data_IF_106929883572
#
_entry.id   IF_106929883572
#
_cell.length_a   1.000
_cell.length_b   1.000
_cell.length_c   1.000
_cell.angle_alpha   90.00
_cell.angle_beta   90.00
_cell.angle_gamma   90.00
#
_symmetry.space_group_name_H-M   'P 1'
#
loop_
_entity.id
_entity.type
_entity.pdbx_description
1 polymer ?
#
# COMPACT_ATOMS: atom_id res chain seq x y z
N UNK A 1 -2.50 13.65 13.85
CA UNK A 1 -2.86 12.42 14.24
C UNK A 1 -2.40 11.98 15.90
N UNK A 2 -0.66 11.50 15.37
CA UNK A 2 -0.09 10.64 16.29
C UNK A 2 1.20 11.59 17.19
N UNK A 3 1.17 12.37 16.23
CA UNK A 3 2.52 13.41 16.16
C UNK A 3 3.02 13.86 17.43
N UNK A 4 1.77 13.95 18.86
CA UNK A 4 2.07 14.33 20.20
C UNK A 4 2.03 12.97 21.10
N UNK A 5 1.65 11.80 19.91
CA UNK A 5 1.62 10.52 21.01
C UNK A 5 2.99 9.91 21.59
N UNK A 6 3.14 8.80 22.68
CA UNK A 6 4.31 8.30 22.85
C UNK A 6 4.04 7.44 21.57
N UNK A 7 5.11 7.17 20.87
CA UNK A 7 5.46 5.85 19.88
C UNK A 7 6.46 4.95 20.05
N UNK A 8 5.83 4.01 20.34
CA UNK A 8 6.49 2.60 20.81
C UNK A 8 7.16 2.11 19.69
N UNK A 9 8.00 0.99 19.95
CA UNK A 9 8.89 0.58 19.02
C UNK A 9 7.93 -0.25 17.16
N UNK A 10 6.91 -0.08 17.95
CA UNK A 10 5.45 -1.11 16.83
C UNK A 10 4.31 -0.62 17.14
N UNK A 11 4.22 0.00 16.14
CA UNK A 11 2.61 0.95 15.86
C UNK A 11 1.69 0.04 15.14
N UNK A 12 0.63 -0.57 15.44
CA UNK A 12 -0.52 -1.33 14.92
C UNK A 12 -1.34 -0.27 14.12
N UNK A 13 -1.41 0.33 12.93
CA UNK A 13 -2.59 0.85 12.43
C UNK A 13 -3.95 0.41 12.25
N UNK A 14 -3.78 -0.91 11.14
CA UNK A 14 -5.02 -1.96 11.30
C UNK A 14 -4.83 -3.09 11.61
N UNK A 15 -5.80 -3.71 11.80
CA UNK A 15 -6.01 -5.44 12.43
C UNK A 15 -7.21 -5.78 12.14
N UNK A 16 -7.34 -6.22 11.32
CA UNK A 16 -8.57 -7.06 11.12
C UNK A 16 -9.11 -8.00 12.19
N UNK A 17 -8.67 -8.08 13.00
CA UNK A 17 -8.81 -8.99 13.82
C UNK A 17 -9.26 -8.25 15.40
N UNK A 18 -9.21 -6.67 14.81
CA UNK A 18 -10.07 -5.77 15.72
C UNK A 18 -11.41 -5.83 15.93
N UNK A 19 -12.18 -5.40 16.83
CA UNK A 19 -13.48 -4.75 17.10
C UNK A 19 -14.49 -3.94 16.13
N UNK A 20 -13.24 -2.72 15.84
CA UNK A 20 -13.62 -1.75 14.73
C UNK A 20 -12.47 -1.53 14.33
N UNK A 21 -12.18 -2.77 13.38
CA UNK A 21 -10.81 -1.99 12.44
C UNK A 21 -10.36 -1.00 11.42
N UNK A 22 -11.56 -0.49 11.29
CA UNK A 22 -11.57 0.57 10.36
C UNK A 22 -11.72 1.76 11.34
N UNK A 23 -11.77 1.93 12.22
CA UNK A 23 -12.03 3.13 13.07
C UNK A 23 -11.00 4.36 12.97
N UNK A 24 -10.21 4.44 12.11
CA UNK A 24 -9.10 5.62 11.67
C UNK A 24 -9.22 5.59 10.25
N UNK A 25 -9.97 4.67 9.64
CA UNK A 25 -9.73 4.49 8.14
C UNK A 25 -11.01 5.36 7.72
N UNK A 26 -10.88 6.21 6.57
CA UNK A 26 -11.87 6.58 5.86
C UNK A 26 -12.26 5.11 4.51
N UNK A 27 -13.46 4.76 4.35
CA UNK A 27 -13.77 3.73 3.48
C UNK A 27 -14.09 4.90 2.25
N UNK A 28 -13.59 4.59 0.50
CA UNK A 28 -14.49 4.91 -0.10
C UNK A 28 -14.86 3.78 -0.87
N UNK A 29 -15.94 3.50 -1.91
CA UNK A 29 -16.37 2.43 -2.67
C UNK A 29 -17.02 3.25 -3.83
N UNK A 30 -16.60 2.56 -4.93
CA UNK A 30 -16.95 2.72 -6.46
C UNK A 30 -18.73 2.98 -6.54
N UNK A 31 -19.46 4.30 -6.21
CA UNK A 31 -21.10 4.50 -6.32
C UNK A 31 -21.66 3.26 -7.23
N UNK A 32 -20.89 3.80 -8.79
CA UNK A 32 -21.36 3.37 -10.46
C UNK A 32 -21.20 1.67 -10.33
N UNK A 33 -20.81 0.67 -9.45
CA UNK A 33 -20.60 -0.66 -9.55
C UNK A 33 -20.52 -0.86 -8.07
N UNK A 34 -21.46 -0.76 -7.64
CA UNK A 34 -21.85 -1.57 -6.15
C UNK A 34 -21.82 -3.18 -5.75
N UNK A 35 -22.50 -3.57 -7.22
CA UNK A 35 -22.52 -5.17 -7.44
C UNK A 35 -21.08 -5.80 -7.70
N UNK A 36 -20.20 -5.13 -7.61
CA UNK A 36 -18.77 -5.28 -7.68
C UNK A 36 -17.57 -4.89 -7.18
N UNK A 37 -18.14 -3.35 -6.26
CA UNK A 37 -17.11 -2.60 -5.66
C UNK A 37 -17.74 -2.41 -4.23
N UNK A 38 -16.96 -3.02 -3.22
CA UNK A 38 -17.10 -3.17 -1.54
C UNK A 38 -15.89 -3.32 -1.03
N UNK A 39 -15.85 -3.07 0.40
CA UNK A 39 -15.25 -3.47 1.62
C UNK A 39 -15.67 -4.23 2.73
N UNK A 40 -15.32 -5.74 3.31
CA UNK A 40 -16.16 -6.49 3.92
C UNK A 40 -15.13 -7.27 4.87
N UNK A 41 -15.33 -7.91 6.06
CA UNK A 41 -14.92 -8.43 6.66
C UNK A 41 -15.51 -10.16 6.64
N UNK A 42 -14.40 -11.13 5.92
CA UNK A 42 -14.08 -12.30 6.31
C UNK A 42 -13.52 -13.17 6.22
N UNK A 43 -14.23 -14.38 6.63
CA UNK A 43 -13.40 -15.28 6.98
C UNK A 43 -12.18 -15.64 5.61
N UNK A 44 -10.61 -15.91 5.84
CA UNK A 44 -9.63 -15.65 4.81
C UNK A 44 -10.05 -17.69 4.01
N UNK A 45 -9.91 -18.26 4.61
CA UNK A 45 -10.78 -19.65 4.06
C UNK A 45 -12.13 -19.82 3.69
N UNK A 46 -13.09 -19.63 4.63
CA UNK A 46 -14.65 -19.94 3.92
C UNK A 46 -14.65 -19.01 3.23
N UNK A 47 -14.11 -17.84 3.23
CA UNK A 47 -14.68 -16.46 2.27
C UNK A 47 -16.42 -15.79 3.03
N UNK A 48 -16.41 -16.43 4.49
CA UNK A 48 -17.86 -15.85 4.79
C UNK A 48 -17.30 -15.36 5.85
N UNK A 49 -18.74 -14.15 6.55
CA UNK A 49 -19.91 -14.00 5.96
C UNK A 49 -20.01 -13.28 3.96
N UNK A 50 -20.82 -13.61 3.28
CA UNK A 50 -20.47 -13.42 1.98
C UNK A 50 -21.25 -12.09 1.75
N UNK A 51 -20.42 -10.97 1.09
CA UNK A 51 -21.18 -9.66 0.69
C UNK A 51 -22.43 -9.53 0.99
N UNK A 52 -23.14 -8.70 1.39
CA UNK A 52 -24.76 -8.58 0.33
C UNK A 52 -24.84 -8.10 -0.99
N UNK A 53 -25.71 -8.36 -1.68
CA UNK A 53 -25.81 -7.94 -2.95
C UNK A 53 -24.44 -7.73 -3.99
N UNK A 54 -23.67 -8.34 -3.60
CA UNK A 54 -22.45 -8.47 -4.39
C UNK A 54 -21.63 -9.98 -4.24
N UNK A 55 -20.91 -10.23 -5.45
CA UNK A 55 -20.02 -11.17 -5.80
C UNK A 55 -18.47 -11.21 -5.64
N UNK A 56 -18.46 -12.41 -4.78
CA UNK A 56 -16.80 -12.43 -4.58
C UNK A 56 -15.95 -12.92 -6.51
N UNK A 57 -15.05 -12.21 -5.96
CA UNK A 57 -13.81 -12.75 -6.66
C UNK A 57 -13.62 -14.45 -6.14
N UNK A 58 -13.24 -15.11 -7.62
CA UNK A 58 -12.61 -16.26 -7.18
C UNK A 58 -10.86 -15.96 -6.95
N UNK A 59 -10.57 -16.35 -5.58
CA UNK A 59 -9.16 -16.07 -5.61
C UNK A 59 -8.17 -17.12 -6.89
N UNK A 60 -6.95 -16.78 -6.95
CA UNK A 60 -6.46 -17.62 -7.58
C UNK A 60 -6.19 -18.49 -7.16
N UNK A 61 -5.85 -19.84 -7.88
CA UNK A 61 -5.32 -21.93 -7.37
C UNK A 61 -3.79 -20.95 -7.59
N UNK A 62 -3.57 -20.75 -6.32
CA UNK A 62 -2.12 -20.79 -5.78
C UNK A 62 -1.13 -21.95 -6.72
N UNK A 63 -1.34 -22.92 -7.23
CA UNK A 63 -1.37 -24.58 -7.71
C UNK A 63 -1.84 -24.76 -8.96
N UNK A 64 -1.19 -25.13 -9.58
CA UNK A 64 -1.77 -25.80 -10.88
C UNK A 64 -1.51 -27.29 -11.38
N UNK A 65 -0.93 -27.88 -10.21
CA UNK A 65 -1.13 -29.40 -10.32
C UNK A 65 -2.04 -30.22 -8.45
N UNK A 66 -2.76 -30.96 -9.28
CA UNK A 66 -3.15 -32.30 -7.99
C UNK A 66 -4.25 -31.57 -7.59
N UNK A 67 -5.45 -31.87 -7.31
CA UNK A 67 -6.47 -31.98 -6.49
C UNK A 67 -7.21 -31.20 -5.45
N UNK A 68 -8.57 -30.86 -5.43
CA UNK A 68 -9.04 -29.88 -5.15
C UNK A 68 -8.72 -29.91 -3.40
N UNK A 69 -8.46 -31.17 -2.76
CA UNK A 69 -8.08 -31.69 -1.60
C UNK A 69 -7.16 -30.93 -0.62
N UNK A 70 -5.79 -30.17 -1.58
CA UNK A 70 -4.32 -30.15 -1.57
C UNK A 70 -4.37 -28.43 -1.04
N UNK A 71 -5.51 -27.61 -1.32
CA UNK A 71 -5.48 -26.04 -0.88
C UNK A 71 -6.00 -26.24 1.28
N UNK A 72 -5.80 -27.28 1.68
CA UNK A 72 -5.57 -26.99 3.59
C UNK A 72 -4.40 -26.62 3.71
N UNK A 73 -4.52 -25.43 4.47
CA UNK A 73 -3.00 -25.16 4.73
C UNK A 73 -2.60 -23.94 4.46
N UNK A 74 -3.06 -23.19 3.68
CA UNK A 74 -2.01 -22.63 3.21
C UNK A 74 -3.10 -21.15 3.07
N UNK A 75 -4.32 -21.14 3.51
CA UNK A 75 -4.82 -20.37 3.57
C UNK A 75 -5.48 -19.73 5.32
N UNK A 76 -5.79 -18.64 5.58
CA UNK A 76 -5.78 -17.74 7.11
C UNK A 76 -7.03 -18.76 7.74
N UNK A 77 -7.18 -19.47 9.22
CA UNK A 77 -8.64 -19.55 9.48
C UNK A 77 -8.85 -18.28 10.62
N UNK A 78 -8.75 -16.94 9.92
CA UNK A 78 -8.90 -15.48 10.04
C UNK A 78 -9.50 -14.82 9.68
N UNK A 79 -10.31 -13.96 10.23
CA UNK A 79 -10.72 -12.22 9.82
C UNK A 79 -9.80 -11.69 9.07
N UNK A 80 -10.46 -10.86 7.64
CA UNK A 80 -9.65 -10.06 7.03
C UNK A 80 -10.58 -9.62 6.09
N UNK A 81 -9.76 -8.49 6.05
CA UNK A 81 -11.11 -7.25 5.01
C UNK A 81 -10.39 -7.75 3.59
N UNK A 82 -11.54 -7.79 3.22
CA UNK A 82 -11.43 -8.28 1.67
C UNK A 82 -12.00 -6.59 0.76
N UNK A 83 -10.89 -6.26 -0.13
CA UNK A 83 -11.36 -4.96 -0.46
C UNK A 83 -11.83 -5.30 -1.84
N UNK A 84 -12.82 -4.88 -2.95
CA UNK A 84 -13.26 -5.60 -4.04
C UNK A 84 -13.31 -4.17 -4.86
N UNK A 85 -13.06 -4.06 -6.34
CA UNK A 85 -13.43 -3.14 -7.48
C UNK A 85 -12.92 -3.55 -8.25
N UNK A 86 -13.51 -3.48 -9.66
CA UNK A 86 -12.93 -3.51 -10.95
C UNK A 86 -12.36 -2.16 -11.16
N UNK A 87 -12.14 -0.98 -10.78
CA UNK A 87 -11.81 0.35 -10.60
C UNK A 87 -11.32 0.28 -9.43
N UNK A 88 -9.99 0.35 -9.75
CA UNK A 88 -9.02 0.30 -8.50
C UNK A 88 -8.70 1.87 -8.19
N UNK A 89 -8.77 2.80 -8.58
CA UNK A 89 -8.89 4.42 -8.19
C UNK A 89 -10.16 5.09 -7.26
N UNK A 90 -11.12 4.12 -7.70
CA UNK A 90 -12.82 4.63 -6.87
C UNK A 90 -12.59 3.84 -5.42
N UNK A 91 -11.82 2.72 -5.47
CA UNK A 91 -12.35 2.04 -3.98
C UNK A 91 -11.13 1.47 -3.16
N UNK A 92 -11.28 2.23 -1.96
CA UNK A 92 -10.15 2.29 -1.27
C UNK A 92 -10.09 2.40 -0.02
N UNK A 93 -9.16 2.13 1.27
CA UNK A 93 -9.25 2.25 2.14
C UNK A 93 -8.00 3.48 2.70
N UNK A 94 -8.34 4.59 3.16
CA UNK A 94 -7.09 5.39 3.71
C UNK A 94 -7.11 5.73 5.43
N UNK A 95 -5.69 5.65 6.18
CA UNK A 95 -5.96 6.35 7.40
C UNK A 95 -4.79 7.73 7.02
N UNK A 96 -4.85 9.02 7.80
CA UNK A 96 -6.15 8.83 8.85
C UNK A 96 -7.48 9.05 7.85
N UNK A 97 -8.76 9.53 8.08
CA UNK A 97 -10.12 9.45 7.79
C UNK A 97 -9.90 10.65 6.61
N UNK A 98 -9.71 11.71 7.14
CA UNK A 98 -9.57 12.74 6.26
C UNK A 98 -8.34 13.26 6.58
N UNK A 99 -7.25 13.66 4.99
CA UNK A 99 -5.80 14.30 5.40
C UNK A 99 -5.41 15.37 4.00
N UNK A 100 -5.41 16.07 4.27
CA UNK A 100 -4.96 16.90 2.92
C UNK A 100 -3.92 17.57 2.76
N UNK A 101 -3.13 17.57 2.06
CA UNK A 101 -1.47 18.44 2.20
C UNK A 101 -1.77 19.76 1.66
N UNK A 102 -3.34 20.54 1.95
CA UNK A 102 -3.08 21.89 1.84
C UNK A 102 -3.10 22.15 3.09
N UNK A 103 -3.39 21.85 4.39
CA UNK A 103 -3.55 22.67 5.54
C UNK A 103 -2.09 21.74 6.40
N UNK A 104 -2.05 22.22 7.23
CA UNK A 104 -0.84 22.42 8.28
C UNK A 104 -1.41 21.17 9.23
N UNK A 105 -1.80 20.29 8.55
CA UNK A 105 -2.23 18.87 8.85
C UNK A 105 -0.87 17.45 8.81
N UNK A 106 -0.35 17.15 9.97
CA UNK A 106 0.87 16.18 10.33
C UNK A 106 0.15 14.89 9.50
N UNK A 107 -0.79 14.46 9.34
CA UNK A 107 -1.46 13.31 9.25
C UNK A 107 -1.47 12.34 10.37
N UNK A 108 -1.01 11.41 9.53
CA UNK A 108 -0.72 10.12 11.25
C UNK A 108 0.63 10.74 11.69
N UNK A 109 1.76 11.33 11.52
CA UNK A 109 2.57 12.13 12.54
C UNK A 109 3.64 10.86 12.49
N UNK A 110 4.13 9.62 12.48
CA UNK A 110 4.42 8.72 12.45
C UNK A 110 5.77 8.26 12.38
N UNK A 111 6.84 8.26 13.15
CA UNK A 111 8.21 8.59 12.72
C UNK A 111 8.93 7.36 12.33
N UNK A 112 8.31 6.07 12.29
CA UNK A 112 8.66 4.46 12.28
C UNK A 112 9.67 4.66 10.74
N UNK A 113 10.39 4.27 10.55
CA UNK A 113 11.11 4.14 9.44
C UNK A 113 10.33 2.77 8.38
N UNK A 114 10.32 1.74 9.09
CA UNK A 114 9.65 0.72 8.18
C UNK A 114 8.57 0.34 8.32
N UNK A 115 7.50 0.31 7.30
CA UNK A 115 6.09 -0.01 7.04
C UNK A 115 5.83 -1.42 7.01
N UNK A 116 4.85 -2.12 7.44
CA UNK A 116 4.93 -3.38 6.81
C UNK A 116 3.08 -3.75 6.62
N UNK A 117 2.94 -4.19 5.41
CA UNK A 117 1.75 -4.38 5.11
C UNK A 117 1.52 -6.09 4.67
N UNK A 118 0.44 -6.69 5.66
CA UNK A 118 -0.10 -8.26 5.34
C UNK A 118 -0.98 -8.30 4.42
N UNK A 119 -0.69 -8.92 3.27
CA UNK A 119 -1.09 -8.82 1.77
C UNK A 119 -1.91 -10.12 1.59
N UNK A 120 -2.90 -10.52 0.65
CA UNK A 120 -3.28 -11.63 -0.09
C UNK A 120 -3.66 -11.33 -1.39
N UNK A 121 -2.97 -11.89 -2.24
CA UNK A 121 -2.91 -11.35 -3.78
C UNK A 121 -4.43 -12.05 -4.30
N UNK A 122 -5.16 -11.40 -4.49
CA UNK A 122 -6.51 -12.07 -5.28
C UNK A 122 -6.33 -12.13 -6.98
N UNK A 123 -5.55 -11.88 -7.15
CA UNK A 123 -5.34 -12.32 -8.95
C UNK A 123 -5.45 -11.02 -9.62
N UNK A 124 -5.67 -9.58 -9.51
CA UNK A 124 -5.75 -8.80 -10.02
C UNK A 124 -5.03 -7.85 -9.55
N UNK A 125 -4.79 -6.56 -10.71
CA UNK A 125 -3.99 -5.53 -9.77
C UNK A 125 -4.31 -4.64 -8.69
N UNK A 126 -3.31 -4.52 -8.30
CA UNK A 126 -3.18 -4.41 -6.89
C UNK A 126 -1.94 -2.98 -6.55
N UNK A 127 -2.66 -1.84 -5.66
CA UNK A 127 -1.34 -0.89 -5.33
C UNK A 127 -2.12 -0.41 -3.79
N UNK A 128 -1.15 0.31 -3.44
CA UNK A 128 -0.88 1.34 -2.14
C UNK A 128 -0.02 2.43 -2.31
N UNK A 129 -0.33 3.15 -1.70
CA UNK A 129 -0.04 4.89 -0.87
C UNK A 129 0.60 4.99 0.17
N UNK A 130 1.37 5.64 0.14
CA UNK A 130 2.05 6.28 1.43
C UNK A 130 1.97 7.41 1.04
N UNK A 131 1.79 8.63 2.57
CA UNK A 131 2.17 9.92 2.40
C UNK A 131 3.46 9.98 2.97
N UNK A 132 4.60 10.86 2.86
CA UNK A 132 5.74 10.71 3.70
C UNK A 132 6.08 12.80 3.59
N UNK A 133 7.26 12.80 4.77
CA UNK A 133 7.47 14.33 4.53
C UNK A 133 9.12 14.13 4.92
N UNK A 134 9.50 14.84 4.26
CA UNK A 134 10.99 15.01 4.73
C UNK A 134 11.00 16.02 5.94
N UNK A 135 12.60 16.42 6.67
CA UNK A 135 13.24 16.71 7.71
C UNK A 135 13.11 18.49 6.76
N UNK A 136 12.66 18.69 5.94
CA UNK A 136 12.93 20.06 5.42
C UNK A 136 11.29 20.37 5.28
N UNK A 137 10.21 19.79 5.47
CA UNK A 137 9.03 19.48 5.52
C UNK A 137 8.35 19.57 4.56
N UNK A 138 9.65 18.56 3.21
CA UNK A 138 9.01 18.48 1.66
C UNK A 138 7.79 17.53 1.85
N UNK A 139 6.86 17.37 0.97
CA UNK A 139 5.65 16.63 0.50
C UNK A 139 6.37 15.54 -0.34
N UNK A 140 6.11 14.16 0.18
CA UNK A 140 6.01 13.62 -0.98
C UNK A 140 5.14 11.98 -0.83
N UNK A 141 4.52 11.33 -2.34
CA UNK A 141 3.58 10.20 -1.98
C UNK A 141 4.86 9.21 -2.68
N UNK A 142 4.49 8.11 -2.14
CA UNK A 142 5.32 6.80 -3.06
C UNK A 142 3.91 6.00 -3.13
N UNK A 143 4.16 5.80 -4.45
CA UNK A 143 2.86 4.49 -4.90
C UNK A 143 3.39 3.45 -5.31
N UNK A 144 2.97 2.15 -4.90
CA UNK A 144 3.50 1.16 -5.49
C UNK A 144 2.30 0.13 -6.31
N UNK A 145 2.77 -0.50 -7.22
CA UNK A 145 1.54 -1.11 -7.97
C UNK A 145 1.96 -2.17 -8.71
N UNK A 146 1.42 -3.00 -8.86
CA UNK A 146 1.53 -4.31 -9.58
C UNK A 146 1.34 -4.19 -11.03
N UNK A 147 1.27 -3.36 -11.83
CA UNK A 147 1.13 -2.66 -12.64
C UNK A 147 2.21 -1.71 -13.59
N UNK A 148 2.96 -1.47 -12.72
CA UNK A 148 3.99 -0.48 -13.18
C UNK A 148 5.25 -1.29 -12.94
N UNK A 149 5.68 -0.88 -14.47
CA UNK A 149 7.10 -1.50 -14.92
C UNK A 149 8.17 -0.55 -14.28
N UNK A 150 8.35 0.17 -14.99
CA UNK A 150 9.42 1.17 -14.46
C UNK A 150 9.29 2.37 -13.11
N UNK A 151 9.99 2.98 -12.45
CA UNK A 151 9.42 3.84 -11.58
C UNK A 151 9.16 5.26 -12.82
N UNK A 152 8.10 6.02 -12.29
CA UNK A 152 8.15 6.84 -12.95
C UNK A 152 7.50 8.67 -11.45
N UNK A 153 7.71 9.59 -11.79
CA UNK A 153 7.17 10.47 -10.77
C UNK A 153 6.74 11.18 -11.47
N UNK A 154 5.38 11.28 -10.98
CA UNK A 154 4.41 12.28 -11.39
C UNK A 154 3.94 13.76 -10.48
N UNK A 155 4.20 15.03 -11.19
CA UNK A 155 4.47 16.21 -10.12
C UNK A 155 2.71 16.71 -11.05
N UNK A 156 1.80 17.65 -9.93
CA UNK A 156 1.14 18.59 -10.66
C UNK A 156 0.93 19.94 -9.33
N UNK A 157 1.15 20.88 -10.30
CA UNK A 157 1.57 22.13 -9.14
C UNK A 157 0.91 22.32 -8.05
N UNK A 158 -0.30 21.67 -7.94
CA UNK A 158 -1.20 21.81 -6.35
C UNK A 158 -1.19 20.51 -5.77
N UNK A 159 -0.68 19.46 -6.01
CA UNK A 159 -0.45 18.64 -4.81
C UNK A 159 1.16 18.01 -4.26
N UNK A 160 1.05 17.17 -4.12
CA UNK A 160 2.68 16.58 -3.68
C UNK A 160 2.70 15.70 -4.49
N UNK A 161 4.51 15.83 -5.13
CA UNK A 161 4.67 14.63 -5.80
C UNK A 161 4.68 13.62 -5.72
N UNK A 162 4.34 12.50 -6.64
CA UNK A 162 3.50 11.08 -6.34
C UNK A 162 5.11 10.37 -7.13
N UNK A 163 6.13 9.37 -6.78
CA UNK A 163 6.83 8.51 -7.03
C UNK A 163 5.88 7.43 -7.01
N UNK A 164 6.26 6.88 -8.32
CA UNK A 164 4.79 5.69 -8.70
C UNK A 164 6.26 4.31 -8.97
N UNK A 165 6.54 3.09 -7.88
CA UNK A 165 6.86 1.90 -8.26
C UNK A 165 6.55 1.03 -8.31
N UNK A 166 7.15 -0.08 -8.85
CA UNK A 166 6.82 -1.36 -9.76
C UNK A 166 6.60 -1.75 -8.04
N UNK A 167 6.05 -2.88 -7.99
CA UNK A 167 5.81 -4.03 -7.04
C UNK A 167 5.23 -5.32 -7.84
N UNK A 168 6.22 -6.66 -6.64
CA UNK A 168 5.78 -7.73 -7.11
C UNK A 168 5.83 -8.65 -6.22
N UNK A 169 4.32 -9.25 -5.90
CA UNK A 169 4.28 -10.03 -5.51
C UNK A 169 4.98 -11.32 -6.07
N UNK A 170 5.74 -12.39 -4.65
CA UNK A 170 6.37 -13.90 -4.87
C UNK A 170 5.77 -14.49 -5.73
N UNK A 171 6.41 -15.26 -6.43
CA UNK A 171 6.06 -16.21 -7.41
C UNK A 171 5.57 -17.09 -6.59
N UNK A 172 4.35 -17.81 -6.84
CA UNK A 172 3.79 -19.15 -6.32
C UNK A 172 4.76 -20.65 -6.33
N UNK A 173 5.14 -20.46 -5.06
CA UNK A 173 5.97 -21.77 -5.42
C UNK A 173 5.51 -22.87 -4.66
N UNK A 174 6.15 -23.91 -4.93
CA UNK A 174 5.39 -25.15 -4.43
C UNK A 174 5.71 -25.54 -3.04
N UNK A 175 6.45 -24.85 -2.34
CA UNK A 175 6.97 -25.18 -0.95
C UNK A 175 6.28 -24.00 -0.32
N UNK A 176 5.73 -22.84 -0.71
CA UNK A 176 4.98 -21.67 -0.09
C UNK A 176 4.04 -21.77 1.28
N UNK A 177 4.51 -21.85 2.50
CA UNK A 177 3.51 -22.12 3.69
C UNK A 177 2.21 -21.50 3.93
N UNK A 178 1.67 -20.35 2.99
CA UNK A 178 1.04 -19.51 2.79
C UNK A 178 0.61 -18.68 1.99
N UNK A 179 -0.22 -18.29 1.06
CA UNK A 179 -0.91 -17.35 -0.01
C UNK A 179 -0.59 -15.88 0.81
N UNK A 180 -0.15 -15.61 1.76
CA UNK A 180 -0.28 -14.59 2.25
C UNK A 180 1.19 -13.64 2.16
N UNK A 181 1.53 -12.59 1.81
CA UNK A 181 2.77 -11.72 1.89
C UNK A 181 2.84 -10.63 2.49
N UNK A 182 4.27 -10.22 3.13
CA UNK A 182 4.26 -9.36 4.22
C UNK A 182 5.17 -8.21 3.34
N UNK A 183 4.20 -7.39 2.52
CA UNK A 183 5.19 -6.06 1.83
C UNK A 183 5.82 -5.36 2.76
N UNK A 184 7.32 -5.40 3.04
CA UNK A 184 8.36 -4.69 3.98
C UNK A 184 9.16 -3.59 2.77
N UNK A 185 8.61 -2.22 3.73
CA UNK A 185 9.24 -0.97 3.05
C UNK A 185 9.79 -0.18 3.85
N UNK A 186 11.10 -0.02 4.04
CA UNK A 186 11.88 1.28 4.53
C UNK A 186 12.09 2.43 3.77
N UNK A 187 11.03 3.26 4.50
CA UNK A 187 10.85 4.50 4.03
C UNK A 187 11.17 5.68 3.59
N UNK A 188 12.85 5.51 4.50
CA UNK A 188 13.53 6.76 4.39
C UNK A 188 14.29 6.63 2.69
N UNK A 189 14.36 5.68 2.36
CA UNK A 189 15.16 4.52 0.71
C UNK A 189 14.55 5.30 -0.53
N UNK A 190 13.42 6.21 -0.25
CA UNK A 190 12.66 6.57 -1.26
C UNK A 190 12.71 8.16 -1.27
N UNK A 191 13.01 8.96 -0.22
CA UNK A 191 13.36 10.03 -0.72
C UNK A 191 13.97 10.72 -1.66
N UNK A 192 15.73 9.87 -1.42
CA UNK A 192 16.55 10.27 -2.57
C UNK A 192 16.12 9.74 -3.93
N UNK A 193 15.06 8.71 -4.30
CA UNK A 193 14.52 8.23 -5.38
C UNK A 193 13.85 9.50 -6.20
N UNK A 194 13.18 10.24 -5.19
CA UNK A 194 11.45 11.65 -6.07
C UNK A 194 13.49 12.25 -7.12
N UNK A 195 14.31 12.90 -6.55
CA UNK A 195 15.27 13.25 -7.02
C UNK A 195 16.06 12.47 -8.55
N UNK A 196 16.06 11.24 -8.36
CA UNK A 196 17.05 10.81 -8.95
C UNK A 196 16.38 9.68 -10.73
N UNK A 197 14.51 9.72 -10.58
CA UNK A 197 13.80 9.38 -11.57
C UNK A 197 13.35 10.69 -11.97
N UNK A 198 13.29 11.64 -11.07
CA UNK A 198 13.00 13.20 -12.00
C UNK A 198 14.64 13.30 -12.94
N UNK A 199 15.71 12.83 -12.49
CA UNK A 199 16.76 13.29 -13.07
C UNK A 199 16.94 12.38 -14.69
N UNK A 200 16.85 11.09 -14.32
CA UNK A 200 16.34 9.99 -15.27
C UNK A 200 15.43 10.35 -16.64
N UNK A 201 13.99 11.00 -15.78
CA UNK A 201 12.97 11.33 -17.18
C UNK A 201 13.30 12.17 -17.64
N UNK A 202 14.13 13.64 -17.35
CA UNK A 202 14.91 14.77 -17.41
C UNK A 202 15.37 14.06 -19.16
N UNK A 203 16.64 13.47 -18.73
CA UNK A 203 17.27 12.69 -19.89
C UNK A 203 16.91 12.01 -20.61
N UNK A 204 15.84 11.33 -20.81
CA UNK A 204 14.86 10.92 -21.95
C UNK A 204 14.11 11.74 -22.66
N UNK A 205 13.57 12.34 -22.28
CA UNK A 205 12.76 13.80 -22.73
C UNK A 205 14.13 14.68 -23.79
N UNK A 206 15.17 14.84 -23.41
CA UNK A 206 16.31 15.69 -24.12
C UNK A 206 16.80 14.82 -25.87
N UNK A 207 16.41 13.64 -25.43
CA UNK A 207 16.62 12.73 -26.58
C UNK A 207 15.68 12.63 -27.83
N UNK A 208 14.34 12.96 -27.90
CA UNK A 208 13.66 12.51 -28.24
C UNK A 208 12.76 13.91 -29.52
N UNK A 209 13.73 14.81 -29.43
CA UNK A 209 13.25 15.86 -30.19
C UNK A 209 13.36 15.94 -31.69
N UNK A 210 12.80 14.84 -32.25
CA UNK A 210 12.10 15.67 -33.81
C UNK A 210 10.94 15.01 -33.58
N UNK A 211 10.17 16.22 -33.15
CA UNK A 211 8.38 16.60 -33.94
C UNK A 211 7.85 16.72 -32.74
N UNK A 212 7.44 18.17 -32.05
CA UNK A 212 5.78 18.72 -31.85
C UNK A 212 5.38 18.64 -30.57
N UNK A 213 6.12 19.59 -29.76
CA UNK A 213 5.10 19.70 -28.50
C UNK A 213 4.58 18.54 -27.65
N UNK A 214 5.30 18.71 -26.47
CA UNK A 214 5.51 18.67 -25.15
C UNK A 214 5.74 19.91 -24.22
N UNK A 215 4.69 20.42 -23.53
CA UNK A 215 4.52 21.17 -22.40
C UNK A 215 5.55 21.12 -21.73
N UNK A 216 6.47 22.02 -21.40
CA UNK A 216 7.71 21.90 -20.58
C UNK A 216 7.70 22.46 -19.32
N UNK A 217 5.96 22.26 -18.84
CA UNK A 217 4.97 22.61 -17.27
C UNK A 217 5.31 21.47 -16.25
N UNK A 218 5.50 19.89 -16.89
CA UNK A 218 5.71 18.89 -16.09
C UNK A 218 6.69 18.49 -15.40
N UNK A 219 7.56 18.92 -16.03
CA UNK A 219 9.08 18.80 -14.69
C UNK A 219 9.47 19.92 -13.61
N UNK A 220 8.93 19.37 -12.62
CA UNK A 220 8.75 19.97 -11.35
C UNK A 220 10.79 20.25 -11.17
N UNK A 221 10.71 21.87 -10.82
CA UNK A 221 12.02 22.32 -9.95
C UNK A 221 12.42 21.76 -9.04
N UNK A 222 13.50 20.77 -8.59
CA UNK A 222 14.41 20.11 -7.66
C UNK A 222 13.71 20.94 -6.34
N UNK A 223 13.56 22.00 -6.66
CA UNK A 223 13.43 22.56 -5.15
C UNK A 223 12.24 22.16 -4.46
N UNK A 224 10.93 21.46 -5.12
CA UNK A 224 9.99 20.75 -4.61
C UNK A 224 9.74 19.48 -4.22
N UNK A 225 10.76 19.15 -4.41
CA UNK A 225 10.85 17.60 -4.30
C UNK A 225 11.68 17.00 -2.98
N UNK A 226 11.20 16.02 -2.19
CA UNK A 226 11.93 15.77 -0.99
C UNK A 226 12.87 15.15 -1.27
N UNK A 227 13.85 16.09 -0.56
CA UNK A 227 15.29 15.63 -0.44
C UNK A 227 16.20 15.33 0.48
N UNK A 228 15.78 15.81 1.97
CA UNK A 228 16.27 15.63 3.23
C UNK A 228 16.11 14.43 3.74
N UNK A 229 16.71 14.09 4.57
CA UNK A 229 16.29 13.17 5.40
C UNK A 229 14.93 12.82 5.92
N UNK A 230 14.16 11.28 5.62
CA UNK A 230 13.12 10.72 6.21
C UNK A 230 12.47 11.82 7.32
N UNK A 231 11.50 12.20 8.27
CA UNK A 231 10.54 12.23 9.19
C UNK A 231 9.52 12.34 9.64
N UNK A 232 9.03 11.80 8.80
CA UNK A 232 7.46 11.55 9.28
C UNK A 232 6.37 10.50 8.06
N UNK A 233 5.57 9.73 8.34
CA UNK A 233 4.79 9.11 7.53
C UNK A 233 3.26 10.01 8.10
N UNK A 234 2.48 10.50 6.84
CA UNK A 234 1.53 11.37 7.00
C UNK A 234 -0.02 10.68 6.36
N UNK A 235 0.09 9.25 5.80
CA UNK A 235 -0.95 8.78 5.51
C UNK A 235 -0.56 7.46 4.76
N UNK A 236 -1.42 6.38 4.95
CA UNK A 236 -1.20 5.45 3.93
C UNK A 236 -2.78 5.12 3.53
N UNK A 237 -2.59 4.35 2.47
CA UNK A 237 -3.71 4.25 1.33
C UNK A 237 -4.02 2.84 0.57
N UNK A 238 -4.48 1.56 1.12
CA UNK A 238 -4.85 0.80 0.02
C UNK A 238 -5.77 0.88 -1.03
N UNK A 239 -5.73 -0.06 -2.05
CA UNK A 239 -6.45 0.09 -3.14
C UNK A 239 -7.43 -0.95 -2.97
N UNK A 240 -8.33 -1.28 -3.72
CA UNK A 240 -9.42 -2.54 -3.76
C UNK A 240 -8.00 -3.51 -4.72
N UNK A 241 -8.62 -4.47 -4.64
CA UNK A 241 -8.32 -5.93 -5.13
C UNK A 241 -7.44 -6.59 -4.35
N UNK A 242 -7.51 -6.99 -2.94
CA UNK A 242 -6.74 -7.54 -2.16
C UNK A 242 -7.76 -8.11 -0.66
N UNK A 243 -7.18 -9.29 0.10
CA UNK A 243 -7.34 -9.06 1.27
C UNK A 243 -5.99 -8.39 2.38
N UNK A 244 -6.72 -7.94 3.20
CA UNK A 244 -5.67 -7.31 4.03
C UNK A 244 -6.17 -7.78 5.32
N UNK A 245 -5.05 -8.16 6.07
CA UNK A 245 -4.93 -8.73 7.21
C UNK A 245 -4.03 -7.70 8.74
N UNK A 246 -2.88 -7.11 8.08
CA UNK A 246 -2.43 -5.89 9.01
C UNK A 246 -1.68 -5.20 8.02
N UNK A 247 -1.40 -3.42 9.23
CA UNK A 247 -0.87 -2.71 8.96
C UNK A 247 -0.15 -2.48 10.24
N UNK A 248 1.25 -1.96 9.94
CA UNK A 248 1.94 -1.69 11.18
C UNK A 248 3.38 -0.88 10.80
N UNK A 249 4.10 -0.27 11.64
CA UNK A 249 4.82 0.29 11.31
C UNK A 249 6.01 -0.23 12.63
N UNK A 250 7.50 -0.07 11.97
CA UNK A 250 8.58 -0.74 13.16
C UNK A 250 10.06 0.40 13.23
N UNK A 251 10.09 0.56 14.20
CA UNK A 251 11.67 1.34 13.77
C UNK A 251 13.15 0.35 13.73
N UNK A 252 12.91 -1.07 14.03
CA UNK A 252 13.80 -1.94 13.69
C UNK A 252 13.06 -2.47 12.46
N UNK A 253 14.68 -3.13 11.43
CA UNK A 253 14.15 -3.82 10.29
C UNK A 253 13.62 -5.21 11.12
N UNK A 254 12.26 -5.94 10.15
CA UNK A 254 12.07 -7.06 10.45
C UNK A 254 13.75 -8.19 10.61
N UNK A 255 13.02 -8.50 12.01
CA UNK A 255 14.07 -9.74 12.45
C UNK A 255 15.82 -9.17 13.28
N UNK A 256 16.11 -7.99 13.02
CA UNK A 256 17.25 -7.19 13.99
C UNK A 256 16.88 -6.91 15.25
N UNK A 257 15.44 -6.75 15.44
CA UNK A 257 14.89 -6.47 16.88
C UNK A 257 14.77 -7.36 17.79
N UNK A 258 14.60 -8.31 17.96
CA UNK A 258 14.03 -9.33 18.80
C UNK A 258 12.88 -10.05 17.78
N UNK A 259 12.72 -11.13 18.30
CA UNK A 259 11.57 -11.94 17.45
C UNK A 259 10.66 -11.13 17.19
N UNK A 260 10.20 -11.28 16.01
CA UNK A 260 8.41 -10.52 15.52
C UNK A 260 7.47 -10.92 16.53
N UNK A 261 6.65 -10.21 17.57
CA UNK A 261 5.80 -10.50 18.31
C UNK A 261 4.85 -11.11 17.47
N UNK A 262 4.29 -13.05 18.08
CA UNK A 262 3.66 -13.72 17.77
C UNK A 262 2.63 -13.37 16.94
N UNK A 263 2.28 -12.40 17.10
CA UNK A 263 0.54 -11.59 16.56
C UNK A 263 0.89 -10.97 15.38
N UNK A 264 2.65 -10.52 14.46
CA UNK A 264 2.56 -10.29 13.55
C UNK A 264 3.13 -11.17 12.76
N UNK A 265 3.22 -12.74 13.08
CA UNK A 265 3.82 -13.52 12.13
C UNK A 265 2.47 -14.31 11.25
N UNK A 266 3.10 -14.88 10.30
CA UNK A 266 2.27 -15.65 9.22
C UNK A 266 2.01 -16.93 9.78
N UNK A 267 1.41 -17.72 10.09
CA UNK A 267 1.17 -19.11 10.68
C UNK A 267 0.03 -19.14 9.85
N UNK A 268 0.83 -20.16 8.85
CA UNK A 268 -0.90 -21.32 8.02
C UNK A 268 -0.76 -22.20 8.85
N UNK A 269 -2.13 -22.92 8.29
CA UNK A 269 -2.39 -24.12 9.03
C UNK A 269 -1.73 -25.74 8.06
#
# INVERSE_FOLDING_TARGET
>A
MFSGSVQPNIVCLFSSTGSQPLSLFSVQVDAALPSDSFVHLLNDRTSLPAPAGASLISLPKAYRNEDAEACVGKQLRQTVLHIQSPTLRTTFIRCPASFSFRTDDKGLGLKHAWLQIQVRNVGREWSFEVGIVDKTGKHGVIRCSTFQVNPTLRCNHNLAPVLHLPLKFPSSSSNALTAWSTVTVYLPDFIPQFASVSRDQRSRTDVSDEDGSMDPSNVPSPQFLPGGAYAHLTYVKIYATCRLRRIWLSNSAPGTGGPTPWEFELYGD
#
